data_IF_105252150365
#
_entry.id   IF_105252150365
#
_cell.length_a   1.000
_cell.length_b   1.000
_cell.length_c   1.000
_cell.angle_alpha   90.00
_cell.angle_beta   90.00
_cell.angle_gamma   90.00
#
_symmetry.space_group_name_H-M   'P 1'
#
loop_
_entity.id
_entity.type
_entity.pdbx_description
1 polymer ?
#
# COMPACT_ATOMS: atom_id res chain seq x y z
N UNK A 1 39.44 34.68 -5.04
CA UNK A 1 39.01 33.61 -4.25
C UNK A 1 37.31 33.13 -4.29
N UNK A 2 37.36 32.24 -5.17
CA UNK A 2 35.79 31.90 -6.05
C UNK A 2 35.34 30.86 -4.76
N UNK A 3 34.25 31.34 -4.18
CA UNK A 3 33.15 30.63 -3.06
C UNK A 3 32.94 29.52 -3.80
N UNK A 4 33.20 28.65 -3.61
CA UNK A 4 31.66 27.63 -3.99
C UNK A 4 30.67 27.31 -3.25
N UNK A 5 29.56 27.34 -4.07
CA UNK A 5 28.38 27.63 -3.35
C UNK A 5 28.57 25.92 -3.54
N UNK A 6 28.15 25.08 -2.88
CA UNK A 6 27.69 23.60 -3.05
C UNK A 6 26.29 23.42 -2.52
N UNK A 7 25.29 23.72 -3.95
CA UNK A 7 24.08 23.35 -3.65
C UNK A 7 24.00 22.09 -3.74
N UNK A 8 23.63 22.20 -1.75
CA UNK A 8 23.30 20.52 -1.14
C UNK A 8 21.83 20.50 -1.80
N UNK A 9 21.36 20.11 -2.96
CA UNK A 9 19.75 19.74 -2.93
C UNK A 9 19.58 18.71 -2.00
N UNK A 10 19.03 19.19 -1.24
CA UNK A 10 18.50 18.01 -0.09
C UNK A 10 17.51 16.92 -1.27
N UNK A 11 18.05 15.41 -0.77
CA UNK A 11 17.50 14.20 -1.80
C UNK A 11 15.95 14.36 -1.69
N UNK A 12 15.68 14.60 -3.16
CA UNK A 12 14.12 14.32 -3.56
C UNK A 12 13.70 13.15 -2.51
N UNK A 13 12.12 13.72 -2.10
CA UNK A 13 11.07 12.81 -1.34
C UNK A 13 10.65 11.51 -2.14
N UNK A 14 10.80 10.38 -1.81
CA UNK A 14 10.51 8.91 -2.89
C UNK A 14 8.80 9.90 -3.52
N UNK A 15 8.56 9.93 -4.76
CA UNK A 15 7.03 9.86 -4.79
C UNK A 15 6.50 8.38 -4.45
N UNK A 16 4.94 8.99 -3.61
CA UNK A 16 4.56 7.54 -3.02
C UNK A 16 2.93 7.75 -3.85
N UNK A 17 2.93 6.83 -4.47
CA UNK A 17 1.08 6.34 -5.17
C UNK A 17 0.45 5.34 -3.87
N UNK A 18 -0.55 6.19 -3.62
CA UNK A 18 -1.71 5.39 -2.73
C UNK A 18 -3.02 5.03 -3.35
N UNK A 19 -2.68 3.27 -3.88
CA UNK A 19 -4.14 2.87 -4.22
C UNK A 19 -4.79 2.15 -3.16
N UNK A 20 -5.97 2.97 -3.48
CA UNK A 20 -7.06 3.25 -2.06
C UNK A 20 -7.96 2.39 -2.95
N UNK A 21 -8.85 1.04 -2.31
CA UNK A 21 -9.62 0.57 -2.67
C UNK A 21 -10.81 -0.14 -1.66
N UNK A 22 -11.70 1.11 -1.29
CA UNK A 22 -12.79 0.52 -0.54
C UNK A 22 -14.51 0.68 -1.26
N UNK A 23 -14.96 -0.53 -1.53
CA UNK A 23 -16.23 -0.50 -1.61
C UNK A 23 -17.68 0.28 -1.73
N UNK A 24 -17.30 0.99 -0.31
CA UNK A 24 -18.00 1.43 0.71
C UNK A 24 -17.11 2.85 1.00
N UNK A 25 -16.88 3.68 0.23
CA UNK A 25 -15.29 4.69 1.00
C UNK A 25 -16.26 5.69 1.63
N UNK A 26 -17.40 5.96 1.10
CA UNK A 26 -18.61 7.06 2.09
C UNK A 26 -18.85 6.59 3.81
N UNK A 27 -19.00 5.14 3.73
CA UNK A 27 -19.07 4.82 5.22
C UNK A 27 -17.70 4.28 5.79
N UNK A 28 -16.51 4.10 5.17
CA UNK A 28 -15.60 3.89 5.72
C UNK A 28 -14.78 5.27 6.85
N UNK A 29 -15.25 5.22 8.21
CA UNK A 29 -14.53 6.19 8.81
C UNK A 29 -12.98 6.15 9.16
N UNK A 30 -12.73 4.92 9.22
CA UNK A 30 -11.69 4.60 9.49
C UNK A 30 -10.25 5.31 8.27
N UNK A 31 -10.63 4.55 6.94
CA UNK A 31 -10.25 4.50 5.64
C UNK A 31 -10.32 6.39 5.23
N UNK A 32 -11.41 6.69 5.54
CA UNK A 32 -11.73 8.54 5.13
C UNK A 32 -10.25 9.13 6.23
N UNK A 33 -10.09 9.01 7.32
CA UNK A 33 -9.13 9.14 8.51
C UNK A 33 -8.20 9.63 7.48
N UNK A 34 -8.04 8.25 7.37
CA UNK A 34 -6.43 8.39 6.61
C UNK A 34 -6.28 8.90 5.39
N UNK A 35 -7.31 8.47 4.54
CA UNK A 35 -7.23 9.69 3.10
C UNK A 35 -6.71 11.14 3.76
N UNK A 36 -8.03 11.59 4.50
CA UNK A 36 -8.31 13.14 4.42
C UNK A 36 -6.36 13.56 5.29
N UNK A 37 -5.96 12.80 6.03
CA UNK A 37 -4.44 12.94 6.76
C UNK A 37 -3.51 13.35 5.46
N UNK A 38 -3.76 12.55 4.57
CA UNK A 38 -2.25 12.41 3.66
C UNK A 38 -2.59 13.37 2.60
N UNK A 39 -3.30 13.20 1.88
CA UNK A 39 -4.16 13.99 0.93
C UNK A 39 -3.09 15.55 0.81
N UNK A 40 -2.52 16.24 1.38
CA UNK A 40 -2.10 17.59 1.30
C UNK A 40 -0.38 17.56 1.72
N UNK A 41 -0.44 16.20 0.84
CA UNK A 41 1.40 15.58 0.74
C UNK A 41 1.45 15.45 -0.34
N UNK A 42 2.43 17.00 -1.17
CA UNK A 42 2.70 16.78 -2.37
C UNK A 42 3.22 15.97 -3.08
N UNK A 43 4.07 15.06 -2.30
CA UNK A 43 4.78 14.18 -2.80
C UNK A 43 3.91 12.49 -2.67
N UNK A 44 3.14 12.90 -2.17
CA UNK A 44 1.69 11.73 -2.23
C UNK A 44 0.45 11.55 -3.48
N UNK A 45 0.58 10.72 -3.60
CA UNK A 45 -0.58 10.87 -5.00
C UNK A 45 -1.93 9.73 -4.39
N UNK A 46 -3.09 10.37 -4.44
CA UNK A 46 -4.12 9.32 -4.00
C UNK A 46 -4.80 8.82 -5.31
N UNK A 47 -5.39 7.34 -5.14
CA UNK A 47 -6.06 7.41 -6.30
C UNK A 47 -6.96 6.07 -5.64
N UNK A 48 -8.14 6.65 -6.04
CA UNK A 48 -9.39 5.85 -5.55
C UNK A 48 -9.81 5.04 -6.23
N UNK A 49 -9.87 3.65 -6.77
CA UNK A 49 -10.05 2.70 -7.80
C UNK A 49 -11.61 2.48 -7.67
N UNK A 50 -12.58 2.76 -6.56
CA UNK A 50 -13.85 2.38 -6.72
C UNK A 50 -14.37 3.87 -7.58
N UNK A 51 -13.91 5.09 -7.13
CA UNK A 51 -13.91 6.54 -7.97
C UNK A 51 -13.88 6.47 -9.26
N UNK A 52 -12.78 5.94 -9.77
CA UNK A 52 -11.91 5.75 -11.13
C UNK A 52 -12.50 4.55 -12.12
N UNK A 53 -13.14 3.44 -11.60
CA UNK A 53 -13.41 2.35 -11.98
C UNK A 53 -14.77 1.57 -11.64
N UNK A 54 -15.96 2.36 -11.44
CA UNK A 54 -17.44 2.00 -10.92
C UNK A 54 -17.58 0.88 -11.79
N UNK A 55 -17.05 0.80 -12.93
CA UNK A 55 -17.66 -0.42 -13.45
C UNK A 55 -16.84 -1.62 -13.98
N UNK A 56 -15.94 -1.67 -13.02
CA UNK A 56 -14.87 -2.44 -13.56
C UNK A 56 -13.57 -2.81 -14.58
N UNK A 57 -14.34 -1.57 -15.39
CA UNK A 57 -12.89 -1.63 -16.13
C UNK A 57 -12.24 -0.62 -16.67
N UNK A 58 -11.19 -1.56 -16.20
CA UNK A 58 -10.06 -0.83 -15.84
C UNK A 58 -8.53 -0.64 -16.84
N UNK A 59 -8.38 0.60 -17.29
CA UNK A 59 -7.19 1.55 -18.11
C UNK A 59 -6.04 0.55 -17.65
N UNK A 60 -5.59 -0.33 -18.36
CA UNK A 60 -4.21 -1.21 -17.98
C UNK A 60 -3.04 -0.06 -18.25
N UNK A 61 -3.05 0.40 -19.68
CA UNK A 61 -1.72 1.43 -19.80
C UNK A 61 -1.61 2.91 -18.78
N UNK A 62 -2.88 3.31 -18.82
CA UNK A 62 -2.83 4.77 -17.76
C UNK A 62 -1.80 4.01 -16.27
N UNK A 63 -2.74 2.56 -15.70
CA UNK A 63 -2.19 2.57 -14.52
C UNK A 63 -0.91 1.55 -14.33
N UNK A 64 0.21 1.07 -15.40
CA UNK A 64 1.15 0.77 -15.41
C UNK A 64 1.59 2.56 -15.74
N UNK A 65 1.26 3.45 -16.21
CA UNK A 65 2.08 4.75 -16.64
C UNK A 65 2.30 4.79 -15.14
N UNK A 66 1.34 5.21 -14.24
CA UNK A 66 1.36 5.68 -12.78
C UNK A 66 1.99 5.13 -12.14
N UNK A 67 1.97 3.93 -12.07
CA UNK A 67 3.35 2.81 -11.25
C UNK A 67 4.42 3.60 -11.87
N UNK A 68 5.00 3.55 -13.22
CA UNK A 68 6.17 3.69 -13.41
C UNK A 68 6.84 4.89 -12.95
N UNK A 69 5.43 6.45 -12.68
CA UNK A 69 5.76 7.62 -12.29
C UNK A 69 6.48 7.76 -10.43
N UNK A 70 6.02 6.50 -9.86
CA UNK A 70 6.16 6.57 -8.40
C UNK A 70 7.26 5.36 -8.09
N UNK A 71 7.86 6.04 -6.88
CA UNK A 71 9.01 4.73 -6.26
C UNK A 71 8.36 4.08 -5.52
N UNK A 72 7.05 4.25 -4.71
CA UNK A 72 6.62 3.98 -3.27
C UNK A 72 5.28 3.32 -3.62
N UNK A 73 4.81 2.09 -3.77
CA UNK A 73 3.07 1.45 -3.81
C UNK A 73 2.75 1.19 -2.45
N UNK A 74 1.86 2.32 -2.05
CA UNK A 74 0.74 1.58 -0.82
C UNK A 74 -0.65 1.32 -1.51
N UNK A 75 -0.91 0.05 -0.84
CA UNK A 75 -2.16 -0.77 -1.50
C UNK A 75 -3.19 -0.15 0.24
N UNK A 76 -4.10 0.76 -0.41
CA UNK A 76 -4.68 1.06 1.28
C UNK A 76 -6.25 0.55 1.16
N UNK A 77 -6.72 -0.67 1.66
CA UNK A 77 -8.09 -0.99 1.68
C UNK A 77 -8.17 -2.15 3.18
N UNK A 78 -9.63 -2.19 2.95
CA UNK A 78 -9.87 -3.40 3.84
C UNK A 78 -9.83 -4.72 4.24
N UNK A 79 -9.28 -5.01 4.71
CA UNK A 79 -9.16 -6.62 5.07
C UNK A 79 -10.26 -7.65 4.37
N UNK A 80 -11.40 -7.68 3.27
CA UNK A 80 -12.44 -8.67 3.00
C UNK A 80 -12.22 -10.01 2.51
N UNK A 81 -12.70 -10.65 3.39
CA UNK A 81 -12.69 -12.52 3.14
C UNK A 81 -11.40 -12.58 3.49
N UNK A 82 -10.68 -12.22 4.34
CA UNK A 82 -9.25 -12.26 3.97
C UNK A 82 -8.27 -11.80 3.23
N UNK A 83 -8.55 -11.09 1.98
CA UNK A 83 -8.06 -10.85 1.18
C UNK A 83 -8.47 -9.32 1.02
N UNK A 84 -8.48 -8.78 -0.37
CA UNK A 84 -8.34 -7.67 -0.79
C UNK A 84 -9.92 -7.20 -1.58
N UNK A 85 -10.22 -5.92 -1.62
CA UNK A 85 -11.45 -5.94 -2.29
C UNK A 85 -11.54 -6.41 -3.81
N UNK A 86 -12.77 -6.97 -4.35
CA UNK A 86 -12.54 -7.73 -5.25
C UNK A 86 -11.83 -6.52 -6.77
N UNK A 87 -12.47 -5.24 -6.64
CA UNK A 87 -11.68 -4.20 -7.97
C UNK A 87 -10.36 -4.28 -7.50
N UNK A 88 -9.62 -4.57 -6.65
CA UNK A 88 -8.30 -4.18 -6.24
C UNK A 88 -7.63 -5.57 -6.87
N UNK A 89 -8.34 -6.97 -6.50
CA UNK A 89 -8.00 -8.40 -7.17
C UNK A 89 -7.89 -8.09 -8.46
N UNK A 90 -9.02 -7.53 -9.26
CA UNK A 90 -8.94 -7.60 -10.90
C UNK A 90 -7.80 -6.62 -11.25
N UNK A 91 -7.51 -5.30 -10.53
CA UNK A 91 -6.66 -4.66 -10.74
C UNK A 91 -5.14 -5.31 -10.72
N UNK A 92 -5.11 -6.02 -9.84
CA UNK A 92 -3.63 -6.70 -9.25
C UNK A 92 -3.55 -7.36 -10.58
N UNK A 93 -4.47 -8.62 -11.12
CA UNK A 93 -4.50 -9.27 -11.90
C UNK A 93 -4.42 -8.90 -13.84
N UNK A 94 -4.88 -7.72 -13.77
CA UNK A 94 -4.67 -7.07 -15.41
C UNK A 94 -3.75 -6.34 -15.19
N UNK A 95 -3.15 -5.08 -14.08
CA UNK A 95 -2.34 -4.12 -14.28
C UNK A 95 -0.73 -4.85 -14.34
N UNK A 96 -0.78 -5.43 -13.11
CA UNK A 96 0.70 -6.50 -13.25
C UNK A 96 0.35 -7.67 -13.70
N UNK A 97 0.85 -7.30 -15.01
CA UNK A 97 0.95 -8.30 -16.29
C UNK A 97 2.19 -8.90 -16.62
N UNK A 98 1.98 -9.87 -17.37
CA UNK A 98 3.42 -10.85 -17.63
C UNK A 98 4.30 -9.80 -18.80
N UNK A 99 5.20 -9.20 -18.57
CA UNK A 99 5.97 -8.61 -19.53
C UNK A 99 6.08 -7.23 -19.44
N UNK A 100 5.38 -6.69 -18.33
CA UNK A 100 5.56 -5.41 -17.33
C UNK A 100 6.05 -5.69 -16.19
N UNK A 101 5.30 -6.31 -15.35
CA UNK A 101 6.08 -6.60 -13.70
C UNK A 101 6.59 -7.89 -13.33
N UNK A 102 6.71 -8.64 -14.29
CA UNK A 102 7.24 -9.68 -13.92
C UNK A 102 7.44 -10.94 -15.50
N UNK A 103 7.94 -11.72 -15.18
CA UNK A 103 8.84 -12.67 -16.47
C UNK A 103 10.12 -11.88 -17.01
N UNK A 104 10.15 -11.33 -17.98
CA UNK A 104 10.78 -10.26 -18.85
C UNK A 104 10.70 -9.03 -18.32
N UNK A 105 10.08 -8.63 -18.00
CA UNK A 105 9.27 -7.23 -17.26
C UNK A 105 10.01 -6.93 -16.08
N UNK A 106 10.50 -5.79 -15.74
CA UNK A 106 11.31 -5.56 -14.85
C UNK A 106 11.01 -4.06 -14.35
N UNK A 107 9.47 -3.71 -14.62
CA UNK A 107 8.88 -2.36 -14.33
C UNK A 107 8.78 -1.96 -12.95
N UNK A 108 8.89 -2.54 -12.64
CA UNK A 108 8.63 -2.78 -11.04
C UNK A 108 9.85 -2.82 -9.97
N UNK A 109 10.54 -3.34 -10.61
CA UNK A 109 12.04 -3.86 -9.91
C UNK A 109 12.89 -2.38 -8.97
N UNK A 110 12.98 -2.83 -7.69
CA UNK A 110 13.36 -2.15 -7.02
C UNK A 110 12.24 -1.14 -6.31
N UNK A 111 11.22 -1.05 -6.95
CA UNK A 111 10.22 -0.28 -6.09
C UNK A 111 9.80 -0.97 -4.70
N UNK A 112 8.96 -0.09 -3.95
CA UNK A 112 8.20 -0.69 -2.63
C UNK A 112 6.86 -0.71 -2.62
N UNK A 113 6.93 -2.03 -1.62
CA UNK A 113 5.20 -2.31 -1.81
C UNK A 113 5.14 -2.01 -0.25
N UNK A 114 4.09 -1.29 0.21
CA UNK A 114 3.21 -1.41 1.48
C UNK A 114 2.05 -1.19 1.55
N UNK A 115 1.10 -2.24 2.46
CA UNK A 115 0.00 -2.69 2.53
C UNK A 115 -0.52 -1.60 3.85
N UNK A 116 -1.71 -1.01 3.54
CA UNK A 116 -2.39 -0.05 4.79
C UNK A 116 -3.45 -0.59 4.71
N UNK A 117 -3.80 -1.61 6.09
CA UNK A 117 -5.05 -2.70 6.28
C UNK A 117 -5.84 -1.82 7.33
N UNK A 118 -7.28 -2.32 7.07
CA UNK A 118 -8.00 -2.48 8.22
C UNK A 118 -8.62 -3.45 8.61
N UNK A 119 -8.82 -4.01 9.55
CA UNK A 119 -9.60 -5.47 9.63
C UNK A 119 -11.11 -5.16 10.64
N UNK A 120 -11.80 -5.79 10.74
CA UNK A 120 -12.96 -5.94 10.84
C UNK A 120 -12.71 -6.95 12.27
N UNK A 121 -11.80 -7.37 12.35
CA UNK A 121 -11.19 -8.37 14.17
C UNK A 121 -10.29 -7.10 14.76
N UNK A 122 -10.46 -7.74 15.78
CA UNK A 122 -9.17 -6.92 17.12
C UNK A 122 -7.42 -8.30 16.44
N UNK A 123 -6.57 -7.64 17.60
CA UNK A 123 -5.30 -7.95 17.17
C UNK A 123 -5.32 -9.81 17.51
N UNK A 124 -6.20 -9.68 18.62
CA UNK A 124 -6.04 -11.11 19.32
C UNK A 124 -7.10 -12.17 18.32
N UNK A 125 -7.94 -12.09 17.85
CA UNK A 125 -8.21 -12.60 16.41
C UNK A 125 -7.68 -13.36 15.18
N UNK A 126 -6.42 -12.34 14.99
CA UNK A 126 -5.38 -13.36 14.34
C UNK A 126 -4.09 -14.00 15.19
N UNK A 127 -4.50 -15.30 15.05
CA UNK A 127 -3.51 -16.38 15.84
C UNK A 127 -4.19 -17.54 16.36
N UNK A 128 -3.04 -18.23 16.70
CA UNK A 128 -4.00 -19.63 16.52
C UNK A 128 -4.78 -19.81 18.05
N UNK A 129 -4.78 -19.04 18.45
CA UNK A 129 -6.09 -19.26 19.69
C UNK A 129 -7.31 -18.41 19.13
N UNK A 130 -6.87 -17.14 18.52
CA UNK A 130 -8.10 -16.56 18.06
C UNK A 130 -9.44 -17.24 16.83
N UNK A 131 -10.24 -16.11 16.43
CA UNK A 131 -11.15 -17.12 15.61
C UNK A 131 -10.39 -17.12 14.03
N UNK A 132 -9.75 -16.03 13.70
CA UNK A 132 -9.07 -16.61 12.32
C UNK A 132 -8.16 -17.45 12.36
N UNK A 133 -7.58 -18.11 13.19
CA UNK A 133 -6.82 -19.13 13.47
C UNK A 133 -5.04 -18.92 12.74
N UNK A 134 -5.02 -17.92 12.31
CA UNK A 134 -3.53 -17.69 11.88
C UNK A 134 -3.93 -16.04 11.99
N UNK A 135 -2.10 -15.80 11.71
CA UNK A 135 -0.89 -14.77 12.35
C UNK A 135 -1.65 -13.97 11.01
N UNK A 136 -2.00 -12.50 11.07
CA UNK A 136 -2.60 -11.65 10.24
C UNK A 136 -1.31 -11.62 8.81
N UNK A 137 0.18 -11.60 9.31
CA UNK A 137 1.49 -12.12 8.69
C UNK A 137 0.82 -12.83 7.54
N UNK A 138 0.62 -14.65 8.02
CA UNK A 138 0.72 -15.82 7.23
C UNK A 138 -0.95 -15.17 6.01
N UNK A 139 -2.35 -14.23 6.67
CA UNK A 139 -2.83 -14.12 5.51
C UNK A 139 -2.27 -13.13 4.26
N UNK A 140 -1.58 -12.35 4.67
CA UNK A 140 -0.91 -11.23 3.88
C UNK A 140 -0.28 -11.77 2.95
N UNK A 141 0.80 -13.00 3.07
CA UNK A 141 1.44 -14.03 2.37
C UNK A 141 1.29 -13.50 0.46
N UNK A 142 -0.14 -13.53 0.32
CA UNK A 142 -0.35 -13.59 -1.04
C UNK A 142 0.15 -12.33 -1.44
N UNK A 143 -0.10 -11.07 -0.52
CA UNK A 143 0.50 -10.06 -1.43
C UNK A 143 2.07 -9.49 -1.34
N UNK A 144 3.05 -10.37 -0.11
CA UNK A 144 3.87 -10.29 -0.21
C UNK A 144 4.53 -11.42 -1.41
N UNK A 145 4.00 -12.16 -1.78
CA UNK A 145 4.43 -13.21 -2.70
C UNK A 145 4.21 -12.52 -3.68
N UNK A 146 3.41 -11.66 -4.27
CA UNK A 146 3.00 -10.69 -5.29
C UNK A 146 4.12 -9.66 -5.38
N UNK A 147 4.55 -9.34 -4.32
CA UNK A 147 5.82 -7.80 -4.46
C UNK A 147 6.60 -8.98 -4.69
N UNK A 148 7.15 -10.06 -4.40
CA UNK A 148 8.43 -10.65 -4.43
C UNK A 148 8.57 -10.90 -6.25
N UNK A 149 7.18 -11.44 -6.61
CA UNK A 149 7.02 -11.56 -8.37
C UNK A 149 7.51 -10.82 -9.11
N UNK A 150 7.40 -9.46 -8.49
CA UNK A 150 7.32 -7.78 -9.29
C UNK A 150 8.64 -7.41 -8.81
N UNK A 151 9.44 -7.77 -8.13
CA UNK A 151 10.89 -7.87 -7.72
C UNK A 151 10.46 -6.63 -7.31
N UNK A 152 9.71 -6.56 -6.58
CA UNK A 152 9.21 -4.88 -4.78
C UNK A 152 9.88 -5.42 -4.08
N UNK A 153 10.59 -4.28 -3.08
CA UNK A 153 10.68 -4.67 -1.94
C UNK A 153 9.17 -4.07 -0.99
N UNK A 154 9.17 -5.80 0.02
CA UNK A 154 8.27 -5.56 1.10
C UNK A 154 8.20 -4.61 2.04
N UNK A 155 7.66 -3.55 2.32
CA UNK A 155 7.60 -3.35 3.60
C UNK A 155 6.46 -3.86 4.55
N UNK A 156 6.45 -3.66 5.94
CA UNK A 156 5.77 -4.04 6.90
C UNK A 156 4.70 -3.15 7.11
N UNK A 157 3.37 -4.57 6.67
CA UNK A 157 2.20 -3.99 6.70
C UNK A 157 1.66 -2.51 7.93
N UNK A 158 1.10 -1.77 7.85
CA UNK A 158 0.24 -0.20 8.77
C UNK A 158 -1.02 -1.53 8.98
N UNK A 159 -1.16 -1.25 10.14
CA UNK A 159 -2.36 -2.26 10.09
C UNK A 159 -3.37 -1.47 11.21
N UNK A 160 -4.69 -1.30 11.05
CA UNK A 160 -6.00 -0.79 12.08
C UNK A 160 -6.73 -1.78 12.45
N UNK A 161 -6.22 -2.96 13.43
CA UNK A 161 -7.28 -3.68 13.73
C UNK A 161 -8.62 -3.17 14.56
N UNK A 162 -9.78 -3.98 14.40
CA UNK A 162 -10.73 -3.48 14.64
C UNK A 162 -11.68 -2.16 14.72
N UNK A 163 -11.13 -1.94 13.27
CA UNK A 163 -11.41 -0.68 12.73
C UNK A 163 -12.32 0.14 13.01
N UNK A 164 -13.52 -0.90 13.05
CA UNK A 164 -15.22 -0.07 13.37
C UNK A 164 -15.42 0.09 14.43
N UNK A 165 -14.46 -0.06 15.52
CA UNK A 165 -15.05 -0.19 16.99
C UNK A 165 -13.60 0.54 17.70
N UNK A 166 -12.93 0.84 17.15
CA UNK A 166 -11.67 1.41 17.81
C UNK A 166 -12.28 3.27 18.20
N UNK A 167 -11.99 3.76 19.03
CA UNK A 167 -12.06 5.21 19.55
C UNK A 167 -11.48 6.31 18.29
N UNK A 168 -12.56 7.39 18.29
CA UNK A 168 -11.90 8.43 17.14
C UNK A 168 -10.78 8.58 17.24
N UNK A 169 -9.88 8.76 18.52
CA UNK A 169 -8.83 8.88 18.91
C UNK A 169 -7.71 8.06 18.37
N UNK A 170 -7.95 7.02 18.37
CA UNK A 170 -7.11 5.62 18.15
C UNK A 170 -6.96 5.44 16.57
N UNK A 171 -8.24 6.47 15.60
CA UNK A 171 -8.43 6.32 14.35
C UNK A 171 -7.11 7.21 13.88
N UNK A 172 -7.40 8.43 14.27
CA UNK A 172 -6.89 9.67 14.14
C UNK A 172 -5.25 9.70 14.66
N UNK A 173 -4.62 8.61 15.55
CA UNK A 173 -3.23 8.37 15.84
C UNK A 173 -3.07 7.85 14.91
N UNK A 174 -3.64 6.28 14.75
CA UNK A 174 -3.35 5.83 13.24
C UNK A 174 -3.01 6.76 12.39
N UNK A 175 -3.60 7.36 11.69
CA UNK A 175 -3.70 7.91 10.58
C UNK A 175 -2.71 9.46 10.73
N UNK A 176 -2.33 9.46 11.90
CA UNK A 176 -1.46 10.33 11.94
C UNK A 176 0.26 9.43 12.11
N UNK A 177 0.39 8.41 12.45
CA UNK A 177 1.34 7.22 12.28
C UNK A 177 1.65 6.76 11.16
N UNK A 178 1.42 7.02 9.68
CA UNK A 178 0.59 6.81 8.47
C UNK A 178 1.35 8.01 8.08
N UNK A 179 0.79 9.05 8.46
CA UNK A 179 1.30 10.66 7.83
C UNK A 179 2.79 10.55 7.89
N UNK A 180 3.26 10.48 9.18
CA UNK A 180 4.30 10.42 9.74
C UNK A 180 5.08 9.55 8.66
N UNK A 181 5.28 8.47 8.75
CA UNK A 181 6.03 7.55 8.00
C UNK A 181 6.05 7.77 6.14
N UNK A 182 5.12 8.27 5.52
CA UNK A 182 4.78 8.94 4.70
C UNK A 182 5.76 10.21 4.52
N UNK A 183 5.44 11.23 5.26
CA UNK A 183 6.69 12.38 5.22
C UNK A 183 8.24 12.23 5.41
N UNK A 184 8.25 10.79 5.88
CA UNK A 184 10.10 10.09 5.34
C UNK A 184 9.90 8.92 5.73
N UNK A 185 9.53 8.02 4.67
CA UNK A 185 9.74 6.67 4.62
C UNK A 185 10.61 5.96 4.82
N UNK A 186 10.41 5.17 5.86
CA UNK A 186 11.39 3.95 6.19
C UNK A 186 11.78 3.06 5.63
N UNK A 187 12.61 2.49 4.10
CA UNK A 187 12.86 2.06 3.20
C UNK A 187 13.19 0.42 3.22
N UNK A 188 13.26 -0.29 5.25
CA UNK A 188 13.45 -1.18 5.66
C UNK A 188 12.72 -1.80 5.23
N UNK A 189 13.21 -3.47 4.18
CA UNK A 189 12.52 -4.09 3.77
C UNK A 189 12.88 -5.52 4.91
N UNK A 190 11.47 -6.20 5.10
CA UNK A 190 11.35 -7.17 5.90
C UNK A 190 11.40 -8.19 5.36
N UNK A 191 11.66 -8.54 3.94
CA UNK A 191 11.81 -9.58 2.74
C UNK A 191 13.55 -10.05 3.58
N UNK A 192 13.49 -11.16 3.98
CA UNK A 192 14.92 -11.99 4.11
C UNK A 192 15.21 -12.27 2.73
N UNK A 193 16.69 -12.00 2.56
CA UNK A 193 17.18 -12.88 1.14
C UNK A 193 16.47 -14.13 0.75
N UNK A 194 15.65 -13.78 -0.32
CA UNK A 194 15.39 -14.82 -0.57
C UNK A 194 16.46 -15.38 -1.69
N UNK A 195 17.33 -16.17 -1.30
CA UNK A 195 18.65 -16.66 -2.04
C UNK A 195 17.62 -17.68 -3.13
N UNK A 196 17.87 -17.04 -4.57
CA UNK A 196 17.36 -17.54 -5.95
C UNK A 196 18.18 -18.67 -6.20
N UNK A 197 17.81 -19.70 -6.64
CA UNK A 197 18.65 -20.92 -7.08
C UNK A 197 18.13 -21.29 -8.67
#
# INVERSE_FOLDING_TARGET
MAVNDLNTESPEKPKVLVIYAHPESQSSVANQVMIKKIAALDHVTVHDLYAYYPDFFIDVDAEQQRLLDHDVIVFQHPLYMYSCPALLKEWMDRVLGKGFAYGKGEALKGKYWRSVITTGGNEEAFGSEGYNKYPLAEILQPFELTAALCQMAWIEPLVLYWARNVSDMDRYQHAEKYRQWLLNPTMTSTSGEIHGT
#
